data_IF_290784676614
#
_entry.id   IF_290784676614
#
_cell.length_a   1.000
_cell.length_b   1.000
_cell.length_c   1.000
_cell.angle_alpha   90.00
_cell.angle_beta   90.00
_cell.angle_gamma   90.00
#
_symmetry.space_group_name_H-M   'P 1'
#
loop_
_entity.id
_entity.type
_entity.pdbx_description
1 polymer ?
#
# COMPACT_ATOMS: atom_id res chain seq x y z
N UNK A 1 -66.43 -18.29 -1.71
CA UNK A 1 -64.62 -18.85 -2.06
C UNK A 1 -63.53 -18.14 -2.65
N UNK A 2 -63.84 -17.65 -3.61
CA UNK A 2 -62.76 -16.70 -4.52
C UNK A 2 -62.28 -15.38 -4.26
N UNK A 3 -63.02 -14.45 -3.00
CA UNK A 3 -62.54 -13.49 -2.51
C UNK A 3 -61.44 -13.52 -1.62
N UNK A 4 -61.27 -14.72 -1.07
CA UNK A 4 -60.24 -14.97 0.45
C UNK A 4 -58.67 -15.20 -0.75
N UNK A 5 -59.05 -16.14 -1.62
CA UNK A 5 -57.78 -16.64 -2.70
C UNK A 5 -57.22 -15.40 -3.68
N UNK A 6 -58.34 -14.08 -3.83
CA UNK A 6 -58.01 -13.24 -4.42
C UNK A 6 -56.87 -12.14 -3.40
N UNK A 7 -57.26 -11.97 -2.52
CA UNK A 7 -56.50 -10.94 -1.26
C UNK A 7 -55.27 -11.98 -0.97
N UNK A 8 -55.26 -13.49 -0.87
CA UNK A 8 -54.01 -13.71 -0.87
C UNK A 8 -52.79 -14.01 -2.06
N UNK A 9 -53.66 -14.27 -3.06
CA UNK A 9 -52.48 -13.58 -4.38
C UNK A 9 -51.82 -12.57 -3.98
N UNK A 10 -53.01 -11.12 -3.71
CA UNK A 10 -52.38 -9.73 -4.26
C UNK A 10 -51.30 -9.95 -2.73
N UNK A 11 -51.43 -10.10 -1.89
CA UNK A 11 -50.70 -9.74 -0.48
C UNK A 11 -49.22 -10.87 -0.78
N UNK A 12 -49.19 -12.31 -1.39
CA UNK A 12 -47.85 -12.79 -1.54
C UNK A 12 -47.09 -11.85 -2.60
N UNK A 13 -47.86 -11.17 -4.14
CA UNK A 13 -47.11 -10.36 -4.68
C UNK A 13 -46.58 -8.81 -4.40
N UNK A 14 -47.45 -8.20 -3.55
CA UNK A 14 -47.23 -7.30 -2.57
C UNK A 14 -45.59 -7.57 -1.51
N UNK A 15 -45.69 -8.97 -0.92
CA UNK A 15 -44.58 -9.51 -0.40
C UNK A 15 -43.34 -9.72 -1.25
N UNK A 16 -43.13 -10.49 -2.23
CA UNK A 16 -42.65 -10.10 -3.54
C UNK A 16 -41.88 -9.11 -3.87
N UNK A 17 -42.63 -8.11 -4.43
CA UNK A 17 -42.18 -6.94 -4.69
C UNK A 17 -41.47 -5.83 -3.70
N UNK A 18 -41.78 -6.43 -2.14
CA UNK A 18 -40.91 -5.65 -1.17
C UNK A 18 -39.56 -6.27 -0.73
N UNK A 19 -39.94 -7.76 -0.93
CA UNK A 19 -38.23 -8.28 -0.81
C UNK A 19 -37.35 -7.87 -1.93
N UNK A 20 -37.59 -8.10 -2.96
CA UNK A 20 -36.97 -7.05 -4.82
C UNK A 20 -36.80 -6.09 -4.55
N UNK A 21 -37.70 -5.30 -3.88
CA UNK A 21 -37.25 -3.74 -3.64
C UNK A 21 -36.16 -3.76 -2.68
N UNK A 22 -36.12 -4.36 -1.34
CA UNK A 22 -35.45 -4.59 -0.43
C UNK A 22 -34.02 -5.44 -0.78
N UNK A 23 -33.72 -6.32 -2.01
CA UNK A 23 -32.64 -6.56 -2.21
C UNK A 23 -31.61 -5.36 -3.32
N UNK A 24 -32.92 -4.82 -4.08
CA UNK A 24 -32.44 -4.09 -4.93
C UNK A 24 -31.94 -3.18 -4.29
N UNK A 25 -32.57 -2.35 -3.22
CA UNK A 25 -32.08 -1.40 -2.19
C UNK A 25 -30.69 -1.84 -1.47
N UNK A 26 -30.44 -2.66 -1.05
CA UNK A 26 -29.25 -3.45 -0.46
C UNK A 26 -27.91 -3.32 -1.86
N UNK A 27 -28.34 -3.88 -2.98
CA UNK A 27 -27.24 -4.07 -4.09
C UNK A 27 -26.94 -2.15 -4.33
N UNK A 28 -27.90 -1.73 -4.54
CA UNK A 28 -27.56 -0.10 -4.65
C UNK A 28 -26.89 0.73 -3.21
N UNK A 29 -26.86 -0.19 -1.90
CA UNK A 29 -26.21 0.44 -0.89
C UNK A 29 -24.73 -0.11 -0.59
N UNK A 30 -24.69 -1.58 -0.61
CA UNK A 30 -23.67 -2.09 -1.12
C UNK A 30 -22.91 -1.57 -2.05
N UNK A 31 -21.82 -0.77 -1.99
CA UNK A 31 -20.79 -0.59 -2.65
C UNK A 31 -19.12 -1.36 -2.23
N UNK A 32 -18.92 -2.17 -3.02
CA UNK A 32 -17.92 -2.73 -2.05
C UNK A 32 -16.55 -2.61 -2.79
N UNK A 33 -16.23 -0.75 -2.85
CA UNK A 33 -15.65 -0.28 -3.00
C UNK A 33 -15.78 0.85 -2.19
N UNK A 34 -16.53 0.89 -0.94
CA UNK A 34 -16.28 2.38 -0.14
C UNK A 34 -14.93 2.41 0.65
N UNK A 35 -14.60 3.23 0.77
CA UNK A 35 -13.14 3.10 1.14
C UNK A 35 -13.39 4.53 2.84
N UNK A 36 -12.27 4.10 3.90
CA UNK A 36 -12.85 5.27 4.99
C UNK A 36 -11.29 5.59 4.79
N UNK A 37 -11.56 6.75 6.06
CA UNK A 37 -9.95 7.45 6.78
C UNK A 37 -9.90 7.15 7.91
N UNK A 38 -8.27 7.86 8.23
CA UNK A 38 -8.20 8.03 9.47
C UNK A 38 -9.24 8.97 10.12
N UNK A 39 -9.79 9.72 9.88
CA UNK A 39 -11.23 10.08 10.93
C UNK A 39 -12.29 9.26 11.18
N UNK A 40 -12.46 8.66 10.00
CA UNK A 40 -13.79 7.36 10.65
C UNK A 40 -13.27 6.21 11.62
N UNK A 41 -12.23 6.39 11.86
CA UNK A 41 -11.76 5.38 13.29
C UNK A 41 -11.16 6.30 14.10
N UNK A 42 -11.26 7.47 14.28
CA UNK A 42 -10.93 8.65 15.19
C UNK A 42 -8.83 8.64 15.34
N UNK A 43 -9.05 8.26 14.43
CA UNK A 43 -7.30 8.12 14.14
C UNK A 43 -6.66 9.55 13.89
N UNK A 44 -5.66 10.21 14.39
CA UNK A 44 -5.16 11.60 14.10
C UNK A 44 -4.15 10.84 12.69
N UNK A 45 -4.20 11.68 11.67
CA UNK A 45 -3.16 11.51 10.48
C UNK A 45 -1.82 11.67 11.01
N UNK A 46 -0.85 11.13 11.08
CA UNK A 46 0.45 11.32 11.62
C UNK A 46 0.85 12.04 10.57
N UNK A 47 1.78 13.26 10.70
CA UNK A 47 2.50 14.43 10.32
C UNK A 47 3.84 14.59 10.18
N UNK A 48 4.83 14.04 9.50
CA UNK A 48 6.22 14.02 9.60
C UNK A 48 7.13 15.05 10.19
N UNK A 49 7.57 15.25 11.41
CA UNK A 49 8.45 16.19 11.83
C UNK A 49 9.24 16.79 10.55
N UNK A 50 9.94 16.27 9.26
CA UNK A 50 10.95 16.30 8.85
C UNK A 50 10.02 16.47 7.38
N UNK A 51 10.97 17.33 6.83
CA UNK A 51 10.75 17.96 5.03
C UNK A 51 11.94 17.31 4.69
N UNK A 52 12.43 16.69 4.05
CA UNK A 52 13.61 15.97 3.64
C UNK A 52 14.41 16.66 2.31
N UNK A 53 13.29 17.18 1.59
CA UNK A 53 13.84 18.12 0.10
C UNK A 53 12.96 19.43 0.52
N UNK A 54 12.63 19.78 1.37
CA UNK A 54 12.17 20.96 1.57
C UNK A 54 11.64 21.74 0.66
N UNK A 55 10.54 20.99 0.07
CA UNK A 55 9.52 21.62 -0.57
C UNK A 55 7.74 22.13 0.20
N UNK A 56 7.81 22.06 1.40
CA UNK A 56 7.01 22.67 2.29
C UNK A 56 5.89 21.60 2.64
N UNK A 57 6.09 20.25 2.33
CA UNK A 57 5.03 19.29 2.87
C UNK A 57 6.02 18.15 3.41
N UNK A 58 5.49 17.53 4.51
CA UNK A 58 6.27 16.38 4.95
C UNK A 58 6.80 15.36 4.65
N UNK A 59 7.92 14.60 4.79
CA UNK A 59 8.47 13.72 4.34
C UNK A 59 7.15 12.65 4.32
N UNK A 60 6.42 12.25 4.56
CA UNK A 60 5.52 10.96 4.97
C UNK A 60 3.98 11.26 4.15
N UNK A 61 3.58 12.59 4.36
CA UNK A 61 2.61 13.01 3.30
C UNK A 61 3.45 12.94 1.43
N UNK A 62 4.77 13.64 1.53
CA UNK A 62 5.44 13.22 0.19
C UNK A 62 5.53 11.96 -0.17
N UNK A 63 5.86 10.72 0.42
CA UNK A 63 5.72 9.86 0.05
C UNK A 63 4.83 8.93 -0.23
N UNK A 64 3.76 9.06 -0.10
CA UNK A 64 2.20 9.21 -0.30
C UNK A 64 1.87 9.79 -1.88
N UNK A 65 2.34 10.82 -1.78
CA UNK A 65 2.25 11.68 -3.11
C UNK A 65 2.65 10.93 -4.08
N UNK A 66 3.86 10.76 -3.83
CA UNK A 66 5.08 10.15 -5.21
C UNK A 66 4.81 8.64 -5.60
N UNK A 67 4.19 8.15 -4.49
CA UNK A 67 3.71 6.95 -4.92
C UNK A 67 2.70 7.05 -5.74
N UNK A 68 1.57 7.85 -5.23
CA UNK A 68 0.62 8.11 -6.22
C UNK A 68 0.54 8.23 -7.45
N UNK A 69 1.37 9.78 -7.64
CA UNK A 69 2.30 9.92 -9.01
C UNK A 69 2.79 8.88 -9.24
N UNK A 70 3.79 7.84 -9.01
CA UNK A 70 4.15 6.65 -9.40
C UNK A 70 3.02 5.78 -10.40
N UNK A 71 2.18 5.61 -9.59
CA UNK A 71 0.96 4.60 -9.74
C UNK A 71 -0.06 4.84 -11.10
N UNK A 72 -0.16 6.21 -10.74
CA UNK A 72 -0.68 7.17 -12.20
C UNK A 72 0.04 7.19 -13.60
N UNK A 73 1.20 6.49 -13.56
CA UNK A 73 1.98 6.36 -14.84
C UNK A 73 1.41 5.07 -15.28
N UNK A 74 0.76 3.89 -14.22
CA UNK A 74 0.27 2.61 -15.38
C UNK A 74 1.25 1.62 -15.28
N UNK A 75 2.43 1.47 -14.27
CA UNK A 75 3.36 0.77 -14.75
C UNK A 75 2.90 -0.90 -15.23
N UNK A 76 3.71 -1.39 -15.89
CA UNK A 76 3.08 -2.93 -16.48
C UNK A 76 4.08 -3.73 -15.71
N UNK A 77 4.37 -4.45 -15.53
CA UNK A 77 4.96 -5.60 -14.39
C UNK A 77 5.90 -6.10 -15.48
N UNK A 78 7.00 -5.70 -14.88
CA UNK A 78 8.40 -6.57 -15.50
C UNK A 78 9.65 -6.20 -14.63
N UNK A 79 10.08 -7.82 -14.70
CA UNK A 79 11.40 -7.43 -13.88
C UNK A 79 12.12 -7.57 -14.63
N UNK A 80 13.22 -6.21 -14.67
CA UNK A 80 14.38 -5.89 -15.69
C UNK A 80 15.23 -5.03 -14.91
N UNK A 81 16.27 -5.16 -15.46
CA UNK A 81 17.81 -4.07 -15.07
C UNK A 81 18.06 -3.13 -15.92
N UNK A 82 17.87 -2.32 -14.99
CA UNK A 82 18.12 -0.23 -15.68
C UNK A 82 19.56 -0.05 -15.17
N UNK A 83 20.10 0.51 -16.39
CA UNK A 83 21.72 0.41 -16.22
C UNK A 83 21.44 2.25 -15.73
N UNK A 84 20.43 3.08 -15.35
CA UNK A 84 20.00 4.05 -14.88
C UNK A 84 19.87 3.74 -13.37
N UNK A 85 19.41 2.41 -13.05
CA UNK A 85 19.10 2.22 -11.44
C UNK A 85 17.48 2.02 -11.93
N UNK A 86 17.31 3.06 -11.66
CA UNK A 86 15.77 3.32 -12.05
C UNK A 86 14.89 3.65 -13.30
N UNK A 87 13.71 2.78 -13.25
CA UNK A 87 13.12 2.13 -14.58
C UNK A 87 12.74 3.92 -15.24
N UNK A 88 13.03 3.96 -16.51
CA UNK A 88 12.39 5.40 -16.91
C UNK A 88 11.58 4.96 -18.40
N UNK A 89 10.83 3.61 -18.52
CA UNK A 89 9.73 2.62 -19.56
C UNK A 89 8.66 2.77 -18.79
N UNK A 90 7.73 2.04 -19.53
CA UNK A 90 6.34 2.03 -18.62
C UNK A 90 6.08 0.80 -18.24
N UNK A 91 7.43 0.29 -17.34
CA UNK A 91 7.86 -1.18 -16.55
C UNK A 91 8.23 -0.37 -15.24
N UNK A 92 7.90 -1.58 -14.51
CA UNK A 92 8.54 -1.79 -12.92
C UNK A 92 8.22 -3.10 -12.27
N UNK A 93 8.08 -2.77 -10.88
CA UNK A 93 7.96 -3.70 -9.72
C UNK A 93 7.29 -3.10 -8.62
N UNK A 94 7.30 -4.11 -7.81
CA UNK A 94 7.05 -3.74 -6.44
C UNK A 94 7.77 -2.44 -5.45
N UNK A 95 9.43 -2.82 -5.83
CA UNK A 95 10.69 -2.01 -5.00
C UNK A 95 10.22 -0.66 -5.83
N UNK A 96 9.92 -0.50 -7.03
CA UNK A 96 10.25 0.79 -7.90
C UNK A 96 8.78 1.62 -7.22
N UNK A 97 8.03 1.05 -6.46
CA UNK A 97 6.99 1.75 -5.84
C UNK A 97 7.70 2.63 -4.85
N UNK A 98 7.89 1.82 -3.83
CA UNK A 98 8.79 2.41 -2.49
C UNK A 98 10.19 3.00 -2.88
N UNK A 99 11.25 2.76 -4.25
CA UNK A 99 11.23 3.94 -4.54
C UNK A 99 11.55 4.83 -5.05
N UNK A 100 10.33 5.30 -6.12
CA UNK A 100 9.81 6.38 -6.40
C UNK A 100 9.04 6.77 -5.23
N UNK A 101 8.39 6.42 -3.96
CA UNK A 101 8.26 6.87 -3.18
C UNK A 101 8.71 8.06 -1.92
N UNK A 102 9.65 7.66 -2.16
CA UNK A 102 10.84 7.77 -1.25
C UNK A 102 11.94 8.62 -1.84
N UNK A 103 12.04 8.60 -3.42
CA UNK A 103 12.69 9.63 -4.38
C UNK A 103 12.08 11.31 -4.63
N UNK A 104 10.73 10.83 -4.32
CA UNK A 104 10.19 12.45 -4.57
C UNK A 104 9.16 12.88 -2.78
N UNK A 105 10.28 12.24 -1.99
CA UNK A 105 10.03 12.97 -0.63
C UNK A 105 11.44 13.30 -0.49
N UNK A 106 12.72 13.58 -1.08
CA UNK A 106 14.44 13.90 -0.95
C UNK A 106 15.17 12.84 -0.79
N UNK A 107 14.49 11.60 -0.45
CA UNK A 107 15.36 10.66 -0.52
C UNK A 107 15.84 9.30 -1.73
N UNK A 108 17.05 8.83 -1.52
CA UNK A 108 17.52 8.45 -3.16
C UNK A 108 17.68 6.83 -2.67
N UNK A 109 16.95 6.17 -2.16
CA UNK A 109 17.09 5.19 -2.00
C UNK A 109 17.92 3.95 -2.86
N UNK A 110 18.62 4.40 -3.81
CA UNK A 110 19.40 3.39 -4.43
C UNK A 110 20.85 4.05 -3.82
N UNK A 111 21.04 5.51 -3.15
CA UNK A 111 22.38 5.90 -3.14
C UNK A 111 22.33 5.06 -2.11
N UNK A 112 21.26 5.22 -1.08
CA UNK A 112 21.05 5.02 0.39
C UNK A 112 21.27 3.59 0.84
N UNK A 113 21.07 2.82 0.05
CA UNK A 113 21.31 1.51 0.23
C UNK A 113 22.67 0.72 -0.34
N UNK A 114 22.77 1.50 -1.41
CA UNK A 114 24.24 1.28 -1.69
C UNK A 114 25.64 1.66 -0.65
N UNK A 115 25.35 2.92 -0.14
CA UNK A 115 26.47 3.29 1.07
C UNK A 115 26.33 2.51 2.26
N UNK A 116 24.50 1.73 2.78
CA UNK A 116 24.81 0.81 3.98
C UNK A 116 25.25 -0.54 3.06
N UNK A 117 24.77 -1.05 2.21
CA UNK A 117 25.55 -2.08 1.86
C UNK A 117 27.25 -1.93 1.74
N UNK A 118 28.14 -1.13 1.34
CA UNK A 118 29.27 -0.96 1.32
C UNK A 118 30.20 -0.70 2.83
N UNK A 119 29.00 -0.44 3.77
CA UNK A 119 28.95 -0.38 4.87
C UNK A 119 29.74 -1.12 6.13
N UNK A 120 28.18 -2.21 5.61
CA UNK A 120 28.01 -3.17 6.42
C UNK A 120 27.62 -4.33 5.32
N UNK A 121 28.47 -4.78 4.38
CA UNK A 121 28.39 -6.23 3.51
C UNK A 121 27.82 -7.35 3.88
N UNK A 122 28.75 -7.20 4.86
CA UNK A 122 28.79 -8.79 5.78
C UNK A 122 27.25 -8.83 6.06
N UNK A 123 26.58 -8.26 6.84
CA UNK A 123 25.05 -8.64 6.69
C UNK A 123 24.37 -8.93 5.38
N UNK A 124 24.46 -8.34 4.53
CA UNK A 124 23.63 -7.83 3.25
C UNK A 124 24.40 -9.58 2.28
N UNK A 125 25.52 -10.17 2.72
CA UNK A 125 26.10 -11.06 2.01
C UNK A 125 26.00 -11.05 0.58
N UNK A 126 26.81 -9.98 -0.51
CA UNK A 126 26.22 -9.64 -1.49
C UNK A 126 27.64 -9.72 -2.02
N UNK A 127 28.00 -10.16 -3.25
CA UNK A 127 29.32 -10.69 -3.80
C UNK A 127 30.01 -9.60 -4.64
N UNK A 128 28.58 -9.23 -5.58
CA UNK A 128 28.80 -7.97 -6.30
C UNK A 128 28.04 -7.57 -6.15
N UNK A 129 28.55 -5.87 -5.41
CA UNK A 129 27.55 -4.97 -4.98
C UNK A 129 27.43 -4.05 -6.38
N UNK A 130 26.30 -4.15 -6.61
CA UNK A 130 25.34 -2.99 -7.89
C UNK A 130 24.93 -2.06 -7.28
N UNK A 131 25.08 -1.07 -7.14
CA UNK A 131 23.87 -0.10 -6.67
C UNK A 131 22.64 0.14 -7.90
N UNK A 132 22.36 -0.29 -8.94
CA UNK A 132 21.30 -0.08 -9.46
C UNK A 132 20.47 -1.30 -9.55
N UNK A 133 20.62 -2.24 -9.05
CA UNK A 133 20.20 -3.62 -8.68
C UNK A 133 19.29 -3.58 -7.34
N UNK A 134 20.54 -3.49 -6.37
CA UNK A 134 20.50 -3.97 -5.15
C UNK A 134 19.40 -3.33 -4.24
N UNK A 135 18.90 -1.92 -4.27
CA UNK A 135 18.02 -1.28 -3.87
C UNK A 135 16.42 -1.85 -4.34
N UNK A 136 16.44 -2.77 -5.32
CA UNK A 136 15.50 -3.32 -5.95
C UNK A 136 15.61 -4.88 -5.54
N UNK A 137 16.19 -5.14 -4.19
CA UNK A 137 15.80 -6.68 -3.79
C UNK A 137 14.71 -6.61 -2.54
N UNK A 138 13.74 -6.88 -2.19
CA UNK A 138 13.24 -6.84 -0.99
C UNK A 138 14.11 -7.17 0.12
N UNK A 139 14.42 -8.70 0.08
CA UNK A 139 15.93 -8.98 1.18
C UNK A 139 16.65 -7.73 1.47
N UNK A 140 17.12 -7.04 0.45
CA UNK A 140 17.90 -5.57 1.31
C UNK A 140 17.36 -4.45 1.72
N UNK A 141 16.11 -4.25 0.83
CA UNK A 141 15.30 -3.20 1.54
C UNK A 141 14.64 -3.63 3.08
N UNK A 142 14.50 -4.76 3.32
CA UNK A 142 14.16 -5.32 4.53
C UNK A 142 15.28 -4.89 5.78
N UNK A 143 16.50 -5.77 5.11
CA UNK A 143 17.70 -5.19 5.87
C UNK A 143 17.69 -3.48 6.25
N UNK A 144 17.91 -3.14 5.33
CA UNK A 144 17.88 -1.40 5.06
C UNK A 144 17.21 -0.59 6.06
N UNK A 145 15.80 -1.31 5.65
CA UNK A 145 14.81 -0.51 6.78
C UNK A 145 14.95 -1.01 8.20
N UNK A 146 15.04 -2.11 8.58
CA UNK A 146 15.91 -2.79 10.05
C UNK A 146 16.41 -1.89 10.97
N UNK A 147 17.47 -1.45 9.95
CA UNK A 147 18.75 -0.97 10.76
C UNK A 147 17.94 0.60 10.72
N UNK A 148 17.80 1.39 9.53
CA UNK A 148 17.43 2.40 9.57
C UNK A 148 15.78 3.49 9.79
N UNK A 149 15.01 2.89 9.63
CA UNK A 149 13.50 3.33 9.80
C UNK A 149 13.29 2.90 11.31
N UNK A 150 11.86 3.13 11.62
CA UNK A 150 11.22 2.79 12.86
C UNK A 150 10.56 1.86 12.71
N UNK A 151 10.71 0.68 13.20
CA UNK A 151 10.11 -0.51 13.36
C UNK A 151 8.59 -0.66 14.39
N UNK A 152 7.70 -0.92 13.33
CA UNK A 152 6.54 -0.73 13.88
C UNK A 152 5.85 -2.46 14.26
N UNK A 153 4.49 -1.94 14.87
CA UNK A 153 3.88 -3.94 14.91
C UNK A 153 3.46 -4.00 13.56
N UNK A 154 3.43 -5.31 13.30
CA UNK A 154 2.94 -6.41 12.02
C UNK A 154 1.33 -6.21 12.48
N UNK A 155 1.12 -6.65 13.47
CA UNK A 155 -0.61 -6.90 14.04
C UNK A 155 -1.35 -5.94 12.76
N UNK A 156 -1.92 -6.06 12.31
CA UNK A 156 -3.05 -5.64 11.20
C UNK A 156 -3.88 -4.71 11.80
N UNK A 157 -4.41 -5.30 13.26
CA UNK A 157 -5.65 -5.03 14.08
C UNK A 157 -5.34 -3.66 14.70
N UNK A 158 -3.84 -3.67 15.33
CA UNK A 158 -3.96 -2.39 15.72
C UNK A 158 -3.64 -1.66 15.18
N UNK A 159 -4.77 -1.01 14.31
CA UNK A 159 -4.96 0.26 13.34
C UNK A 159 -4.39 1.47 13.47
N UNK A 160 -4.44 2.15 14.71
CA UNK A 160 -3.94 3.20 15.18
C UNK A 160 -2.04 3.22 15.04
N UNK A 161 -2.00 2.02 14.64
CA UNK A 161 -0.40 2.16 14.46
C UNK A 161 0.47 2.58 13.00
N UNK A 162 -0.80 2.02 12.44
CA UNK A 162 -0.67 2.27 10.51
C UNK A 162 -0.83 3.39 10.03
N UNK A 163 -0.01 3.93 9.40
CA UNK A 163 -0.37 5.37 8.75
C UNK A 163 -0.18 5.58 7.01
N UNK A 164 -0.68 5.62 6.11
CA UNK A 164 -0.43 6.67 4.78
C UNK A 164 1.31 6.73 4.98
N UNK A 165 1.96 6.07 3.97
CA UNK A 165 3.20 6.75 3.34
C UNK A 165 4.33 5.22 4.18
N UNK A 166 3.65 4.69 5.69
CA UNK A 166 4.61 3.64 6.25
C UNK A 166 4.96 2.61 4.68
N UNK A 167 5.91 2.08 4.95
CA UNK A 167 6.13 0.91 4.14
C UNK A 167 6.47 -0.63 5.15
N UNK A 168 5.67 -1.49 4.01
CA UNK A 168 5.35 -2.92 4.62
C UNK A 168 5.99 -3.55 3.85
N UNK A 169 6.32 -4.82 4.44
CA UNK A 169 7.43 -5.59 3.47
C UNK A 169 6.87 -6.96 4.07
N UNK A 170 6.70 -7.88 3.03
CA UNK A 170 6.20 -9.12 3.11
C UNK A 170 7.33 -10.04 2.64
N UNK A 171 7.33 -11.77 2.91
CA UNK A 171 8.57 -12.22 2.51
C UNK A 171 9.14 -11.91 1.38
N UNK A 172 8.60 -12.01 -0.12
CA UNK A 172 8.76 -11.40 -1.43
C UNK A 172 8.06 -10.54 -2.42
N UNK A 173 7.89 -9.82 -1.32
CA UNK A 173 6.97 -8.43 -1.68
C UNK A 173 6.98 -7.34 -1.02
N UNK A 174 7.26 -5.84 -1.33
CA UNK A 174 6.74 -4.60 -0.45
C UNK A 174 5.86 -3.85 -0.99
N UNK A 175 5.67 -2.97 -0.50
CA UNK A 175 4.56 -1.38 -0.77
C UNK A 175 4.61 -0.64 0.59
N UNK A 176 3.71 0.13 -0.50
CA UNK A 176 3.45 1.52 0.57
C UNK A 176 1.83 1.52 1.56
N UNK A 177 1.77 1.81 2.61
CA UNK A 177 0.65 1.35 3.54
C UNK A 177 -0.33 2.69 2.91
N UNK A 178 -1.65 2.73 2.56
CA UNK A 178 -2.41 3.95 1.81
C UNK A 178 -3.04 4.78 3.31
N UNK A 179 -3.95 5.80 3.05
CA UNK A 179 -4.70 6.42 4.08
C UNK A 179 -6.08 5.97 3.76
N UNK A 180 -6.25 5.31 2.72
CA UNK A 180 -7.78 4.91 2.70
C UNK A 180 -7.51 3.38 3.81
N UNK A 181 -8.63 2.93 3.92
CA UNK A 181 -9.23 1.90 5.23
C UNK A 181 -10.16 1.05 4.46
N UNK A 182 -10.30 0.07 5.15
CA UNK A 182 -11.65 -0.53 4.64
C UNK A 182 -12.51 -0.53 6.10
N UNK A 183 -13.45 -1.27 6.25
CA UNK A 183 -14.95 -1.04 7.05
C UNK A 183 -14.08 -1.24 8.70
N UNK A 184 -12.89 -1.84 8.98
CA UNK A 184 -12.62 -2.40 10.11
C UNK A 184 -11.22 -1.36 10.82
N UNK A 185 -10.94 0.01 9.87
CA UNK A 185 -10.28 0.52 10.13
C UNK A 185 -8.57 0.16 9.72
N UNK A 186 -8.50 -1.33 9.05
CA UNK A 186 -7.16 -1.90 8.59
C UNK A 186 -6.83 -0.73 6.89
N UNK A 187 -5.83 -0.63 7.01
CA UNK A 187 -5.33 0.25 5.52
C UNK A 187 -5.37 -0.59 4.56
N UNK A 188 -5.51 -0.35 2.95
CA UNK A 188 -5.07 -0.65 2.10
C UNK A 188 -3.47 -0.48 1.59
N UNK A 189 -2.75 -1.26 0.83
CA UNK A 189 -1.76 -1.31 0.32
C UNK A 189 -1.54 -0.75 -1.01
N UNK A 190 -0.63 0.29 -1.37
CA UNK A 190 -0.18 0.36 -2.81
C UNK A 190 0.84 -0.47 -3.15
N UNK A 191 0.80 -1.36 -3.99
CA UNK A 191 2.12 -2.00 -4.49
C UNK A 191 1.63 -1.79 -5.79
N UNK A 192 2.94 -3.05 -6.67
CA UNK A 192 3.03 -3.54 -7.89
C UNK A 192 3.42 -4.84 -7.94
N UNK A 193 2.31 -6.10 -8.21
CA UNK A 193 3.19 -7.49 -7.47
C UNK A 193 2.67 -8.11 -9.00
N UNK A 194 1.85 -7.80 -10.21
CA UNK A 194 1.61 -9.16 -11.23
C UNK A 194 0.82 -8.16 -12.16
N UNK A 195 1.09 -8.67 -13.66
CA UNK A 195 1.20 -8.13 -14.67
C UNK A 195 -0.80 -8.52 -14.78
N UNK A 196 -1.16 -9.42 -14.43
CA UNK A 196 -2.56 -9.42 -14.16
C UNK A 196 -3.02 -8.25 -12.88
N UNK A 197 -2.50 -7.68 -12.24
CA UNK A 197 -2.91 -6.89 -10.75
C UNK A 197 -3.92 -5.92 -11.37
N UNK A 198 -5.14 -5.64 -11.02
CA UNK A 198 -6.69 -5.19 -10.77
C UNK A 198 -6.03 -3.52 -11.04
N UNK A 199 -5.58 -3.32 -9.57
CA UNK A 199 -5.72 -2.03 -9.11
C UNK A 199 -4.52 -2.25 -7.81
N UNK A 200 -3.76 -0.82 -8.49
CA UNK A 200 -2.26 -0.61 -7.59
C UNK A 200 -2.57 -0.44 -6.06
N UNK A 201 -3.51 0.02 -5.36
CA UNK A 201 -4.17 0.30 -4.17
C UNK A 201 -5.06 -1.18 -3.92
N UNK A 202 -4.90 -1.83 -2.97
CA UNK A 202 -5.90 -3.03 -2.53
C UNK A 202 -5.91 -3.12 -1.09
N UNK A 203 -6.89 -3.72 -0.92
CA UNK A 203 -7.42 -4.46 0.60
C UNK A 203 -6.87 -5.78 0.79
N UNK A 204 -5.38 -5.93 0.93
CA UNK A 204 -4.91 -7.27 1.21
C UNK A 204 -4.27 -7.54 2.80
N UNK A 205 -4.39 -6.58 3.62
CA UNK A 205 -3.50 -7.27 4.64
C UNK A 205 -4.12 -8.34 5.51
N UNK A 206 -5.50 -8.27 5.89
CA UNK A 206 -5.94 -9.62 6.03
C UNK A 206 -5.45 -10.74 5.97
N UNK A 207 -5.31 -10.82 4.22
CA UNK A 207 -5.61 -11.85 3.63
C UNK A 207 -3.67 -12.24 3.42
N UNK A 208 -2.44 -12.09 3.84
CA UNK A 208 -1.40 -11.99 3.85
C UNK A 208 -0.93 -12.57 5.72
N UNK A 209 -0.21 -13.62 5.66
CA UNK A 209 0.24 -14.40 6.52
C UNK A 209 1.91 -14.14 6.37
N UNK A 210 2.48 -13.74 5.39
CA UNK A 210 3.63 -13.32 5.53
C UNK A 210 4.62 -11.61 5.28
N UNK A 211 3.98 -11.02 6.31
CA UNK A 211 4.18 -9.48 6.66
C UNK A 211 5.06 -9.97 7.84
N UNK A 212 6.50 -9.52 7.29
CA UNK A 212 8.01 -9.32 7.96
C UNK A 212 8.42 -7.69 8.76
N UNK A 213 7.71 -7.04 8.16
CA UNK A 213 8.33 -5.51 8.72
C UNK A 213 7.01 -4.36 8.14
N UNK A 214 7.16 -3.68 8.75
CA UNK A 214 6.28 -2.50 8.54
C UNK A 214 6.82 -1.31 9.70
N UNK A 215 7.51 -0.20 8.61
CA UNK A 215 8.09 0.70 8.94
C UNK A 215 7.82 2.14 8.47
N UNK A 216 8.19 2.92 9.90
CA UNK A 216 7.96 4.40 9.71
C UNK A 216 9.36 5.24 9.46
N UNK A 217 9.18 5.73 8.30
CA UNK A 217 10.30 6.73 7.79
C UNK A 217 10.72 7.93 8.72
N UNK A 218 11.55 7.79 9.10
CA UNK A 218 12.44 8.74 10.11
C UNK A 218 13.70 9.12 9.36
N UNK A 219 14.36 10.46 8.88
CA UNK A 219 15.90 10.68 8.34
C UNK A 219 16.84 10.00 8.53
N UNK A 220 16.93 9.60 7.18
CA UNK A 220 17.77 8.41 6.99
C UNK A 220 19.06 9.00 6.15
N UNK A 221 20.06 7.93 6.41
CA UNK A 221 21.57 8.24 6.86
C UNK A 221 22.16 8.77 5.60
#
# INVERSE_FOLDING_TARGET
>A
MQRKTSKRIKRVGVLLFSCVSFIILSMYNFNPFKTYTNADFNISTYVSPYDQDQDGMDDQSDILSSVRTYIATKPKYQSKYYGTGYPDDEYGVCTDVVAFGLLGSGYDLMMLVNNDVKARNDVYKINTIDKKIDFRRVNNLKIFFDEHALSLTIDVHDIHAWQGGDIIVFKKHIGVVSDKRNKKGIPYVIHHGSPYQLFYEEDILEQRSDIIGHYRIKPLP
#
